data_IF_033317916060
#
_entry.id   IF_033317916060
#
_cell.length_a   1.000
_cell.length_b   1.000
_cell.length_c   1.000
_cell.angle_alpha   90.00
_cell.angle_beta   90.00
_cell.angle_gamma   90.00
#
_symmetry.space_group_name_H-M   'P 1'
#
loop_
_entity.id
_entity.type
_entity.pdbx_description
1 polymer ?
#
# COMPACT_ATOMS: atom_id res chain seq x y z
N UNK A 1 -2.05 23.79 -0.55
CA UNK A 1 -2.51 21.86 -1.30
C UNK A 1 -1.57 21.23 -0.28
N UNK A 2 -1.74 19.89 0.85
CA UNK A 2 -1.35 18.77 0.84
C UNK A 2 0.43 18.68 0.49
N UNK A 3 1.44 18.80 1.53
CA UNK A 3 2.26 17.99 0.51
C UNK A 3 2.52 16.38 -0.19
N UNK A 4 3.79 16.25 -0.59
CA UNK A 4 3.58 14.65 -0.60
C UNK A 4 3.69 14.22 0.63
N UNK A 5 5.36 14.44 1.02
CA UNK A 5 5.53 13.89 2.56
C UNK A 5 4.48 13.94 3.34
N UNK A 6 3.43 14.64 3.44
CA UNK A 6 2.32 14.58 4.41
C UNK A 6 1.46 13.72 3.97
N UNK A 7 1.00 13.22 2.63
CA UNK A 7 0.14 12.46 1.75
C UNK A 7 0.88 10.95 2.03
N UNK A 8 2.18 10.97 2.07
CA UNK A 8 2.83 9.69 2.10
C UNK A 8 2.61 9.29 3.57
N UNK A 9 2.66 10.25 4.45
CA UNK A 9 2.70 9.90 6.17
C UNK A 9 1.28 9.47 6.58
N UNK A 10 -0.08 10.02 5.77
CA UNK A 10 -1.12 9.79 6.22
C UNK A 10 -1.52 8.57 5.45
N UNK A 11 -1.31 8.74 4.12
CA UNK A 11 -1.73 7.11 3.05
C UNK A 11 -0.91 5.65 3.96
N UNK A 12 0.34 6.26 4.73
CA UNK A 12 1.04 4.85 4.78
C UNK A 12 0.53 4.45 6.44
N UNK A 13 0.32 5.59 7.25
CA UNK A 13 -0.93 5.37 8.68
C UNK A 13 -1.91 4.52 8.71
N UNK A 14 -2.45 5.11 6.84
CA UNK A 14 -4.10 4.55 6.58
C UNK A 14 -3.78 2.81 6.06
N UNK A 15 -2.78 2.44 5.08
CA UNK A 15 -2.78 1.23 4.89
C UNK A 15 -2.41 0.36 5.97
N UNK A 16 -1.00 0.63 7.21
CA UNK A 16 -1.52 0.21 8.52
C UNK A 16 -2.33 0.23 9.48
N UNK A 17 -2.92 0.83 9.61
CA UNK A 17 -4.62 0.76 10.09
C UNK A 17 -5.41 -0.44 9.50
N UNK A 18 -5.56 -0.58 7.86
CA UNK A 18 -6.60 -1.55 7.47
C UNK A 18 -5.78 -2.88 7.45
N UNK A 19 -4.32 -2.84 7.33
CA UNK A 19 -3.50 -4.36 7.62
C UNK A 19 -3.70 -4.79 9.25
N UNK A 20 -4.08 -3.74 9.90
CA UNK A 20 -4.35 -4.46 11.33
C UNK A 20 -6.02 -4.83 11.83
N UNK A 21 -6.90 -4.54 10.35
CA UNK A 21 -8.33 -4.67 10.22
C UNK A 21 -8.19 -6.08 9.95
N UNK A 22 -7.44 -6.44 8.89
CA UNK A 22 -7.54 -7.35 8.34
C UNK A 22 -6.72 -8.74 8.90
N UNK A 23 -5.78 -8.73 10.38
CA UNK A 23 -5.98 -9.34 11.43
C UNK A 23 -6.80 -10.02 12.31
N UNK A 24 -8.01 -9.19 12.31
CA UNK A 24 -9.54 -9.41 12.66
C UNK A 24 -10.22 -10.51 12.19
N UNK A 25 -11.42 -10.93 12.52
CA UNK A 25 -12.52 -11.86 12.01
C UNK A 25 -13.00 -10.82 11.21
N UNK A 26 -13.38 -10.96 10.24
CA UNK A 26 -14.27 -10.02 9.16
C UNK A 26 -15.23 -11.30 7.95
N UNK A 27 -16.45 -10.34 8.22
CA UNK A 27 -17.06 -11.02 7.22
C UNK A 27 -16.66 -10.88 5.30
N UNK A 28 -17.36 -11.38 4.69
CA UNK A 28 -17.20 -11.29 3.35
C UNK A 28 -17.32 -10.19 3.06
N UNK A 29 -18.11 -9.05 3.11
CA UNK A 29 -18.96 -7.94 2.83
C UNK A 29 -17.40 -6.94 3.57
N UNK A 30 -17.51 -6.93 4.85
CA UNK A 30 -16.47 -6.22 5.79
C UNK A 30 -14.59 -6.34 4.92
N UNK A 31 -14.23 -7.86 4.36
CA UNK A 31 -13.06 -7.99 3.78
C UNK A 31 -12.90 -7.24 2.36
N UNK A 32 -14.32 -7.09 1.84
CA UNK A 32 -14.79 -6.57 0.73
C UNK A 32 -14.34 -5.09 0.51
N UNK A 33 -15.04 -4.14 1.58
CA UNK A 33 -14.76 -3.23 1.75
C UNK A 33 -13.26 -2.50 2.19
N UNK A 34 -12.90 -3.33 3.15
CA UNK A 34 -10.95 -3.37 3.55
C UNK A 34 -10.56 -3.28 2.21
N UNK A 35 -10.61 -4.12 1.08
CA UNK A 35 -9.70 -4.25 0.42
C UNK A 35 -9.70 -3.07 -0.72
N UNK A 36 -10.62 -2.43 -1.03
CA UNK A 36 -11.13 -1.64 -1.96
C UNK A 36 -10.42 -0.36 -1.04
N UNK A 37 -10.47 0.22 0.67
CA UNK A 37 -10.16 1.05 0.80
C UNK A 37 -8.37 0.53 0.97
N UNK A 38 -8.00 -0.45 0.77
CA UNK A 38 -6.17 -0.76 0.75
C UNK A 38 -6.24 -0.70 -0.19
N UNK A 39 -6.76 -0.91 -1.82
CA UNK A 39 -6.19 -0.16 -3.22
C UNK A 39 -6.46 1.35 -2.91
N UNK A 40 -7.01 2.20 -2.28
CA UNK A 40 -6.95 3.70 -2.65
C UNK A 40 -5.95 3.98 -1.80
N UNK A 41 -5.61 3.29 -0.70
CA UNK A 41 -4.40 4.17 0.68
C UNK A 41 -3.05 3.82 -0.29
N UNK A 42 -2.90 2.70 -0.37
CA UNK A 42 -1.75 2.50 -1.57
C UNK A 42 -1.80 3.17 -2.84
N UNK A 43 -2.62 3.44 -3.82
CA UNK A 43 -2.32 4.72 -4.66
C UNK A 43 -2.05 5.62 -4.59
N UNK A 44 -2.42 6.01 -2.89
CA UNK A 44 -2.37 7.23 -2.70
C UNK A 44 -1.16 7.51 -2.09
N UNK A 45 -0.47 6.12 -1.35
CA UNK A 45 0.80 6.53 -1.36
C UNK A 45 1.87 6.11 -2.37
N UNK A 46 1.66 5.10 -3.08
CA UNK A 46 2.74 5.25 -4.26
C UNK A 46 2.60 6.95 -5.07
N UNK A 47 1.01 7.47 -5.70
CA UNK A 47 1.18 8.58 -6.31
C UNK A 47 2.07 9.85 -4.94
N UNK A 48 2.40 9.74 -3.60
CA UNK A 48 3.01 10.57 -2.53
C UNK A 48 4.63 10.25 -3.17
N UNK A 49 5.02 9.01 -3.04
CA UNK A 49 6.19 8.69 -3.41
C UNK A 49 6.81 8.97 -5.06
N UNK A 50 6.08 9.03 -5.81
CA UNK A 50 6.24 9.09 -7.14
C UNK A 50 6.65 10.32 -7.51
N UNK A 51 5.33 11.48 -6.28
CA UNK A 51 6.16 13.06 -6.41
C UNK A 51 7.01 13.50 -6.12
N UNK A 52 7.58 12.77 -5.34
CA UNK A 52 8.77 12.64 -4.67
C UNK A 52 10.12 12.71 -5.11
N UNK A 53 9.61 11.23 -5.94
CA UNK A 53 10.42 11.03 -6.76
C UNK A 53 10.49 10.38 -7.82
N UNK A 54 10.39 11.21 -9.10
CA UNK A 54 9.69 10.91 -10.47
C UNK A 54 10.40 10.53 -11.50
N UNK A 55 11.66 9.96 -11.04
CA UNK A 55 12.56 8.84 -11.12
C UNK A 55 12.77 7.59 -11.13
N UNK A 56 11.59 7.31 -10.08
CA UNK A 56 10.92 6.23 -9.78
C UNK A 56 9.93 5.50 -10.80
N UNK A 57 9.06 5.88 -11.71
CA UNK A 57 7.53 5.71 -11.99
C UNK A 57 6.94 5.81 -11.65
N UNK A 58 5.90 4.96 -11.73
CA UNK A 58 4.34 4.50 -10.96
C UNK A 58 4.73 3.29 -10.76
N UNK A 59 4.77 3.46 -9.21
CA UNK A 59 4.57 2.11 -8.37
C UNK A 59 3.50 1.58 -8.26
N UNK A 60 2.35 2.10 -8.30
CA UNK A 60 1.19 1.63 -8.34
C UNK A 60 1.07 0.22 -9.02
N UNK A 61 0.45 -1.03 -8.35
CA UNK A 61 0.38 -2.03 -9.35
C UNK A 61 -1.18 -2.67 -8.24
N UNK A 62 -2.22 -3.46 -9.06
CA UNK A 62 -3.44 -4.22 -8.37
C UNK A 62 -2.73 -4.89 -7.71
N UNK A 63 -1.60 -5.86 -8.22
CA UNK A 63 -1.01 -6.49 -6.98
C UNK A 63 -0.71 -6.50 -5.66
N UNK A 64 0.07 -4.87 -5.54
CA UNK A 64 0.03 -4.75 -4.06
C UNK A 64 -1.50 -4.86 -3.05
N UNK A 65 -2.42 -5.03 -3.82
CA UNK A 65 -3.32 -5.29 -2.49
C UNK A 65 -3.15 -6.83 -2.23
N UNK A 66 -3.27 -7.14 -3.29
CA UNK A 66 -3.60 -8.96 -2.89
C UNK A 66 -2.41 -8.88 -1.85
N UNK A 67 -1.04 -8.69 -1.94
CA UNK A 67 0.30 -9.11 -1.14
C UNK A 67 0.07 -8.52 0.57
N UNK A 68 -0.57 -7.04 0.19
CA UNK A 68 -0.78 -6.51 1.64
C UNK A 68 -2.11 -7.73 2.40
N UNK A 69 -3.16 -7.95 1.45
CA UNK A 69 -4.03 -8.63 2.19
C UNK A 69 -3.91 -10.31 2.44
N UNK A 70 -3.03 -10.27 1.96
CA UNK A 70 -2.69 -12.19 2.04
C UNK A 70 -1.49 -12.09 3.19
N UNK A 71 -0.50 -10.92 3.18
CA UNK A 71 0.07 -10.94 4.31
C UNK A 71 0.11 -9.40 5.20
N UNK A 72 -1.01 -9.59 5.89
CA UNK A 72 -0.88 -8.27 6.88
C UNK A 72 -0.71 -8.50 7.68
N UNK A 73 0.73 -9.48 8.42
CA UNK A 73 1.42 -9.05 9.15
C UNK A 73 2.68 -8.74 9.07
N UNK A 74 3.24 -8.77 7.58
CA UNK A 74 4.23 -7.93 7.01
C UNK A 74 4.05 -6.46 6.34
N UNK A 75 2.79 -6.12 6.91
CA UNK A 75 2.42 -4.79 5.96
C UNK A 75 3.55 -3.55 6.19
N UNK A 76 4.11 -3.42 8.01
CA UNK A 76 5.41 -2.71 7.74
C UNK A 76 6.61 -2.99 7.22
N UNK A 77 6.96 -4.42 6.96
CA UNK A 77 8.32 -4.72 6.16
C UNK A 77 8.00 -4.66 4.23
N UNK A 78 6.74 -4.90 3.72
CA UNK A 78 6.11 -4.06 2.84
C UNK A 78 6.33 -2.95 2.23
N UNK A 79 6.01 -1.58 3.41
CA UNK A 79 5.63 -0.39 3.12
C UNK A 79 7.35 0.37 3.18
N UNK A 80 8.14 -0.88 3.97
CA UNK A 80 9.56 -0.35 4.38
C UNK A 80 10.61 -0.39 2.94
N UNK A 81 9.94 -1.66 2.02
CA UNK A 81 10.47 -2.20 1.19
C UNK A 81 10.01 -1.28 -0.31
N UNK A 82 8.54 -0.48 -0.61
CA UNK A 82 7.92 0.24 -1.00
C UNK A 82 8.91 1.82 -1.06
N UNK A 83 9.72 1.97 -0.02
CA UNK A 83 10.60 3.00 0.08
C UNK A 83 11.67 2.98 -0.39
N UNK A 84 12.25 1.65 -0.72
CA UNK A 84 13.46 1.47 -1.14
C UNK A 84 13.72 1.82 -2.39
N UNK A 85 14.49 2.22 -3.18
CA UNK A 85 14.68 3.08 -4.47
C UNK A 85 14.51 1.56 -5.88
N UNK A 86 15.51 0.90 -5.46
CA UNK A 86 15.29 -0.40 -5.99
C UNK A 86 14.20 -1.37 -6.17
N UNK A 87 13.12 -0.85 -5.37
CA UNK A 87 11.68 -1.87 -5.35
C UNK A 87 11.22 -1.76 -6.54
N UNK A 88 10.91 -3.01 -7.42
CA UNK A 88 9.86 -2.50 -8.52
C UNK A 88 8.48 -4.04 -8.17
N UNK A 89 7.24 -3.18 -7.63
CA UNK A 89 6.76 -4.07 -7.62
C UNK A 89 6.07 -5.25 -8.35
N UNK A 90 6.39 -5.17 -9.76
CA UNK A 90 6.26 -5.99 -11.04
C UNK A 90 7.10 -7.64 -10.63
N UNK A 91 8.07 -7.80 -9.60
CA UNK A 91 8.70 -8.60 -9.39
C UNK A 91 7.80 -9.67 -8.24
N UNK A 92 6.98 -8.91 -7.91
CA UNK A 92 5.72 -9.96 -6.88
C UNK A 92 4.69 -10.10 -6.91
N UNK A 93 4.36 -9.45 -8.33
CA UNK A 93 3.10 -9.70 -8.84
C UNK A 93 2.86 -11.07 -9.63
N UNK A 94 3.82 -11.44 -10.48
CA UNK A 94 3.93 -13.31 -10.79
C UNK A 94 4.09 -14.02 -10.13
N UNK A 95 2.94 -14.36 -9.17
CA UNK A 95 2.46 -15.89 -8.42
C UNK A 95 1.49 -16.04 -8.26
#
# INVERSE_FOLDING_TARGET
MPTPDWRYEKSSSAVKALCRVLLTELDENQRADIQIALHDSLKLLCNAITAEYPKRGDLWTPGLVKLFSDQPRECERWLELLDEPDFKPDYYGRS
#
